data_IF_535180204434
#
_entry.id   IF_535180204434
#
_cell.length_a   1.000
_cell.length_b   1.000
_cell.length_c   1.000
_cell.angle_alpha   90.00
_cell.angle_beta   90.00
_cell.angle_gamma   90.00
#
_symmetry.space_group_name_H-M   'P 1'
#
loop_
_entity.id
_entity.type
_entity.pdbx_description
1 polymer ?
#
# COMPACT_ATOMS: atom_id res chain seq x y z
N UNK A 1 -20.86 -5.87 7.56
CA UNK A 1 -19.69 -6.59 7.43
C UNK A 1 -19.89 -7.97 5.97
N UNK A 2 -18.45 -8.13 6.24
CA UNK A 2 -18.15 -9.60 5.27
C UNK A 2 -17.06 -11.10 5.93
N UNK A 3 -17.59 -11.87 5.14
CA UNK A 3 -16.96 -12.75 6.29
C UNK A 3 -15.53 -13.30 5.21
N UNK A 4 -14.71 -13.40 6.05
CA UNK A 4 -13.07 -13.53 5.67
C UNK A 4 -13.25 -14.94 6.27
N UNK A 5 -12.06 -15.78 5.36
CA UNK A 5 -10.89 -17.13 6.13
C UNK A 5 -9.74 -16.20 5.54
N UNK A 6 -8.87 -16.38 6.61
CA UNK A 6 -7.48 -16.13 7.44
C UNK A 6 -6.95 -17.23 7.44
N UNK A 7 -5.53 -17.89 6.09
CA UNK A 7 -4.85 -19.05 6.38
C UNK A 7 -3.76 -17.78 6.90
N UNK A 8 -3.47 -18.74 8.29
CA UNK A 8 -1.62 -18.48 9.35
C UNK A 8 -1.27 -19.47 8.89
N UNK A 9 -0.27 -19.26 7.99
CA UNK A 9 1.03 -20.65 8.49
C UNK A 9 1.92 -20.67 9.65
N UNK A 10 2.09 -22.16 10.30
CA UNK A 10 2.50 -21.97 11.42
C UNK A 10 4.40 -22.46 11.56
N UNK A 11 5.20 -22.20 12.22
CA UNK A 11 6.73 -22.29 12.10
C UNK A 11 6.82 -24.34 12.48
N UNK A 12 6.88 -24.85 11.62
CA UNK A 12 7.16 -26.16 11.61
C UNK A 12 6.21 -27.30 11.37
N UNK A 13 5.14 -27.08 11.02
CA UNK A 13 3.99 -27.37 10.65
C UNK A 13 3.43 -27.59 8.84
N UNK A 14 3.65 -28.98 8.28
CA UNK A 14 2.95 -28.10 6.89
C UNK A 14 1.61 -27.90 6.83
N UNK A 15 0.64 -28.23 8.06
CA UNK A 15 -0.51 -27.55 7.93
C UNK A 15 -0.92 -26.58 9.17
N UNK A 16 -0.40 -25.17 8.24
CA UNK A 16 -1.14 -24.09 8.75
C UNK A 16 -2.89 -24.21 9.05
N UNK A 17 -3.57 -22.68 9.92
CA UNK A 17 -4.83 -22.75 10.58
C UNK A 17 -5.14 -22.08 9.46
N UNK A 18 -6.27 -22.19 9.56
CA UNK A 18 -7.56 -21.46 8.60
C UNK A 18 -8.44 -20.97 9.64
N UNK A 19 -8.71 -19.96 9.69
CA UNK A 19 -9.81 -18.97 10.45
C UNK A 19 -10.83 -18.36 10.00
N UNK A 20 -12.43 -18.30 10.12
CA UNK A 20 -13.26 -17.50 9.64
C UNK A 20 -13.54 -16.59 10.39
N UNK A 21 -14.28 -15.69 10.04
CA UNK A 21 -14.58 -14.39 11.02
C UNK A 21 -14.80 -13.57 9.87
N UNK A 22 -16.07 -12.59 10.80
CA UNK A 22 -17.28 -11.91 10.07
C UNK A 22 -16.07 -10.46 10.42
N UNK A 23 -15.94 -9.44 9.79
CA UNK A 23 -15.33 -8.75 10.13
C UNK A 23 -15.51 -6.84 8.68
N UNK A 24 -15.00 -5.70 9.23
CA UNK A 24 -15.11 -4.72 8.69
C UNK A 24 -14.73 -4.87 6.89
N UNK A 25 -13.52 -5.20 7.32
CA UNK A 25 -12.75 -5.83 6.33
C UNK A 25 -11.79 -6.63 6.27
N UNK A 26 -10.91 -7.02 5.61
CA UNK A 26 -9.80 -8.19 6.04
C UNK A 26 -8.26 -7.69 6.53
N UNK A 27 -8.30 -6.31 7.24
CA UNK A 27 -7.00 -6.10 7.53
C UNK A 27 -7.34 -6.82 9.53
N UNK A 28 -8.87 -5.82 9.43
CA UNK A 28 -8.94 -5.99 11.19
C UNK A 28 -9.71 -7.77 11.04
N UNK A 29 -9.96 -8.64 9.66
CA UNK A 29 -10.45 -9.68 9.98
C UNK A 29 -8.75 -11.13 10.37
N UNK A 30 -7.43 -10.31 10.15
CA UNK A 30 -6.86 -10.76 9.82
C UNK A 30 -6.04 -10.19 11.26
N UNK A 31 -6.30 -9.13 12.33
CA UNK A 31 -5.94 -8.74 13.05
C UNK A 31 -6.72 -9.57 14.60
N UNK A 32 -8.00 -10.10 14.27
CA UNK A 32 -8.72 -10.67 15.26
C UNK A 32 -8.47 -11.92 14.94
N UNK A 33 -7.98 -13.09 13.88
CA UNK A 33 -7.33 -14.05 13.89
C UNK A 33 -6.07 -13.93 14.47
N UNK A 34 -5.02 -13.41 14.06
CA UNK A 34 -3.48 -13.35 14.74
C UNK A 34 -4.28 -13.28 16.44
N UNK A 35 -5.05 -12.59 16.95
CA UNK A 35 -5.47 -11.86 18.63
C UNK A 35 -5.70 -13.22 19.15
N UNK A 36 -6.54 -14.26 18.30
CA UNK A 36 -7.30 -15.31 18.52
C UNK A 36 -6.07 -16.50 18.99
N UNK A 37 -4.77 -16.12 18.18
CA UNK A 37 -3.73 -16.95 17.90
C UNK A 37 -2.38 -16.57 18.90
N UNK A 38 -2.73 -15.54 19.94
CA UNK A 38 -1.65 -15.06 20.70
C UNK A 38 -0.43 -14.62 19.87
N UNK A 39 -0.85 -13.74 18.38
CA UNK A 39 -0.13 -13.24 17.59
C UNK A 39 -0.33 -11.49 17.36
N UNK A 40 -0.91 -10.66 17.87
CA UNK A 40 -1.40 -9.45 17.91
C UNK A 40 -0.08 -8.87 17.80
N UNK A 41 1.00 -8.86 18.25
CA UNK A 41 1.80 -7.99 18.01
C UNK A 41 3.25 -8.37 17.01
N UNK A 42 2.87 -9.52 16.05
CA UNK A 42 3.79 -10.42 14.94
C UNK A 42 3.54 -9.42 13.58
N UNK A 43 2.85 -8.01 13.16
CA UNK A 43 2.98 -7.27 12.44
C UNK A 43 3.10 -6.29 12.64
N UNK A 44 4.44 -5.28 11.50
CA UNK A 44 4.63 -3.67 12.01
C UNK A 44 4.38 -3.14 10.80
N UNK A 45 5.03 -3.84 9.38
CA UNK A 45 5.56 -3.02 8.41
C UNK A 45 4.54 -4.20 7.39
N UNK A 46 3.17 -3.53 6.75
CA UNK A 46 2.27 -4.32 6.17
C UNK A 46 2.21 -4.15 4.51
N UNK A 47 2.75 -5.11 4.07
CA UNK A 47 2.07 -5.20 2.26
C UNK A 47 0.98 -5.96 2.13
N UNK A 48 0.14 -5.68 0.97
CA UNK A 48 -1.18 -5.89 0.54
C UNK A 48 -1.37 -6.54 -0.50
N UNK A 49 -1.32 -7.21 -1.16
CA UNK A 49 -0.97 -7.80 -2.73
C UNK A 49 -2.03 -8.29 -2.83
N UNK A 50 -3.11 -7.61 -3.52
CA UNK A 50 -4.15 -8.41 -3.89
C UNK A 50 -4.22 -8.98 -5.33
N UNK A 51 -4.23 -10.35 -5.09
CA UNK A 51 -4.63 -10.69 -6.27
C UNK A 51 -5.62 -11.09 -7.35
N UNK A 52 -5.39 -11.77 -8.76
CA UNK A 52 -6.60 -11.26 -9.35
C UNK A 52 -8.07 -12.61 -9.02
N UNK A 53 -7.40 -13.95 -8.56
CA UNK A 53 -8.21 -14.92 -8.05
C UNK A 53 -8.98 -14.43 -6.87
N UNK A 54 -8.62 -13.03 -6.18
CA UNK A 54 -9.27 -12.25 -5.09
C UNK A 54 -8.38 -12.83 -3.61
N UNK A 55 -7.43 -13.23 -3.86
CA UNK A 55 -6.39 -14.27 -2.95
C UNK A 55 -5.76 -12.38 -2.74
N UNK A 56 -5.68 -12.61 -1.42
CA UNK A 56 -5.28 -11.23 -0.33
C UNK A 56 -4.26 -11.90 0.53
N UNK A 57 -2.51 -11.62 0.05
CA UNK A 57 -1.39 -11.81 0.01
C UNK A 57 -1.23 -10.80 1.23
N UNK A 58 -0.44 -10.58 2.73
CA UNK A 58 -0.40 -9.95 3.76
C UNK A 58 1.00 -10.44 3.95
N UNK A 59 2.04 -9.37 3.93
CA UNK A 59 3.27 -9.28 3.96
C UNK A 59 3.89 -9.06 5.15
N UNK A 60 3.70 -8.72 6.50
CA UNK A 60 5.11 -8.14 7.45
C UNK A 60 6.54 -7.84 6.77
N UNK A 61 6.91 -7.23 6.58
CA UNK A 61 7.85 -6.64 5.26
C UNK A 61 9.13 -6.95 6.00
N UNK A 62 8.92 -6.86 7.45
CA UNK A 62 10.61 -7.25 8.48
C UNK A 62 10.25 -8.28 8.89
N UNK A 63 9.81 -9.04 9.49
CA UNK A 63 9.76 -10.68 9.47
C UNK A 63 9.45 -11.42 8.20
N UNK A 64 9.48 -10.68 6.99
CA UNK A 64 8.94 -12.02 5.70
C UNK A 64 7.85 -12.71 6.25
N UNK A 65 6.95 -12.48 7.05
CA UNK A 65 5.98 -13.63 7.53
C UNK A 65 4.32 -13.05 6.52
N UNK A 66 4.17 -14.45 5.65
CA UNK A 66 2.62 -14.27 4.95
C UNK A 66 1.85 -14.74 5.63
N UNK A 67 0.59 -14.17 5.14
CA UNK A 67 -0.54 -14.63 5.78
C UNK A 67 -1.44 -14.38 4.68
N UNK A 68 -2.35 -15.05 4.59
CA UNK A 68 -3.43 -15.45 3.22
C UNK A 68 -4.79 -15.31 3.76
N UNK A 69 -5.43 -14.37 2.86
CA UNK A 69 -6.89 -13.80 3.40
C UNK A 69 -7.79 -13.55 1.92
N UNK A 70 -8.94 -14.22 2.21
CA UNK A 70 -10.36 -13.82 1.03
C UNK A 70 -11.49 -13.89 1.55
N UNK A 71 -11.97 -12.56 0.86
CA UNK A 71 -13.63 -12.73 1.01
C UNK A 71 -14.60 -14.11 0.35
N UNK A 72 -15.40 -14.82 1.44
CA UNK A 72 -16.02 -15.78 1.71
C UNK A 72 -17.32 -15.27 0.88
N UNK A 73 -17.64 -16.26 -0.70
CA UNK A 73 -18.10 -15.64 -1.49
C UNK A 73 -19.45 -16.74 -2.11
N UNK A 74 -20.14 -16.81 -2.63
CA UNK A 74 -20.85 -17.94 -2.92
C UNK A 74 -20.42 -19.05 -4.40
N UNK A 75 -19.39 -18.32 -4.57
CA UNK A 75 -18.52 -18.79 -5.87
C UNK A 75 -16.97 -19.64 -5.73
N UNK A 76 -16.64 -18.78 -4.16
CA UNK A 76 -15.37 -19.29 -4.01
C UNK A 76 -15.26 -20.91 -3.29
N UNK A 77 -15.42 -21.81 -3.94
CA UNK A 77 -15.69 -22.98 -3.51
C UNK A 77 -13.95 -23.97 -3.01
N UNK A 78 -13.23 -23.74 -3.63
CA UNK A 78 -12.13 -24.27 -3.47
C UNK A 78 -11.20 -24.08 -2.09
N UNK A 79 -10.72 -25.08 -1.32
CA UNK A 79 -10.04 -24.46 -0.15
C UNK A 79 -9.18 -23.25 -0.34
N UNK A 80 -8.40 -22.35 0.45
CA UNK A 80 -7.69 -21.42 0.49
C UNK A 80 -6.49 -21.80 0.74
N UNK A 81 -6.02 -23.17 1.46
CA UNK A 81 -5.17 -23.82 1.31
C UNK A 81 -4.57 -24.22 0.02
N UNK A 82 -5.26 -24.73 -0.97
CA UNK A 82 -5.10 -25.39 -2.22
C UNK A 82 -4.50 -23.93 -3.26
N UNK A 83 -5.34 -22.75 -2.82
CA UNK A 83 -4.80 -21.56 -3.70
C UNK A 83 -3.59 -20.73 -3.41
N UNK A 84 -3.10 -22.04 -2.39
CA UNK A 84 -1.59 -21.01 -1.45
C UNK A 84 -0.54 -22.25 -1.76
N UNK A 85 -0.88 -23.33 -2.09
CA UNK A 85 0.03 -24.26 -2.48
C UNK A 85 0.12 -24.34 -3.79
N UNK A 86 -0.70 -24.33 -4.97
CA UNK A 86 -0.38 -24.24 -6.45
C UNK A 86 0.60 -22.99 -6.61
N UNK A 87 0.86 -21.88 -5.72
CA UNK A 87 1.80 -21.09 -5.85
C UNK A 87 3.22 -21.34 -5.42
N UNK A 88 3.36 -22.13 -4.29
CA UNK A 88 4.32 -22.45 -3.77
C UNK A 88 5.28 -23.38 -4.77
N UNK A 89 4.61 -24.15 -6.06
CA UNK A 89 4.96 -25.09 -6.74
C UNK A 89 6.15 -24.05 -7.75
N UNK A 90 5.81 -22.57 -7.79
CA UNK A 90 6.14 -21.91 -8.88
C UNK A 90 7.10 -21.04 -7.95
N UNK A 91 6.90 -21.14 -6.78
CA UNK A 91 8.27 -20.27 -6.08
C UNK A 91 9.32 -21.53 -5.74
N UNK A 92 10.47 -21.39 -6.18
CA UNK A 92 11.79 -21.35 -6.09
C UNK A 92 11.83 -20.05 -5.11
N UNK A 93 12.29 -20.24 -3.98
CA UNK A 93 12.32 -18.55 -3.04
C UNK A 93 13.40 -18.16 -3.56
N UNK A 94 13.04 -16.77 -4.39
CA UNK A 94 13.56 -15.97 -4.65
C UNK A 94 14.31 -15.30 -3.43
N UNK A 95 15.13 -15.83 -2.98
CA UNK A 95 15.75 -14.53 -2.10
C UNK A 95 15.63 -13.19 -3.06
N UNK A 96 14.20 -12.78 -3.09
CA UNK A 96 14.17 -11.34 -3.35
C UNK A 96 15.14 -10.62 -2.31
N UNK A 97 16.35 -9.97 -3.10
CA UNK A 97 16.85 -9.15 -2.45
C UNK A 97 16.63 -8.14 -3.71
N UNK A 98 16.12 -6.95 -3.65
CA UNK A 98 15.37 -6.42 -4.58
C UNK A 98 17.13 -6.32 -5.77
N UNK A 99 17.45 -5.90 -6.44
CA UNK A 99 18.36 -5.23 -7.61
C UNK A 99 19.04 -4.33 -6.60
N UNK A 100 20.59 -4.57 -6.14
CA UNK A 100 21.17 -3.62 -4.79
C UNK A 100 21.56 -2.62 -5.64
N UNK A 101 21.81 -2.42 -7.29
CA UNK A 101 21.87 -1.21 -7.92
C UNK A 101 20.78 -0.49 -8.33
N UNK A 102 19.68 -1.18 -8.19
CA UNK A 102 18.76 0.15 -8.14
C UNK A 102 18.33 0.89 -6.77
N UNK A 103 18.35 0.38 -5.69
CA UNK A 103 18.29 0.66 -4.27
C UNK A 103 19.33 1.89 -4.21
N UNK A 104 20.22 1.46 -4.41
CA UNK A 104 21.37 2.34 -4.31
C UNK A 104 21.64 4.02 -5.13
N UNK A 105 20.77 3.77 -6.71
CA UNK A 105 20.65 4.71 -7.25
C UNK A 105 19.39 5.61 -6.75
N UNK A 106 18.16 4.86 -6.16
CA UNK A 106 17.22 5.29 -6.02
C UNK A 106 17.42 6.31 -4.34
N UNK A 107 18.44 5.27 -3.28
CA UNK A 107 18.62 5.82 -2.15
C UNK A 107 19.83 7.32 -2.56
N UNK A 108 20.73 7.50 -3.46
CA UNK A 108 21.18 8.49 -3.90
C UNK A 108 20.71 9.61 -4.23
N UNK A 109 19.53 9.46 -5.23
CA UNK A 109 18.79 10.29 -5.61
C UNK A 109 17.80 11.08 -4.65
N UNK A 110 16.97 9.91 -3.78
CA UNK A 110 16.09 10.49 -2.54
C UNK A 110 16.76 11.40 -2.01
N UNK A 111 17.97 11.75 -1.81
CA UNK A 111 18.65 12.68 -0.65
C UNK A 111 18.66 13.82 -1.36
N UNK A 112 18.62 14.20 -2.49
CA UNK A 112 18.10 15.40 -3.23
C UNK A 112 17.05 16.22 -2.46
N UNK A 113 16.26 15.28 -2.12
CA UNK A 113 15.06 16.04 -1.25
C UNK A 113 14.80 17.10 0.27
N UNK A 114 16.01 16.50 0.43
CA UNK A 114 16.34 17.25 1.43
C UNK A 114 17.12 19.11 1.76
N UNK A 115 16.51 19.46 2.15
CA UNK A 115 16.20 20.98 2.33
C UNK A 115 15.40 21.78 0.90
N UNK A 116 14.50 20.98 0.27
CA UNK A 116 13.10 21.52 -0.73
C UNK A 116 12.82 22.14 0.03
N UNK A 117 11.77 22.97 -0.43
CA UNK A 117 10.72 23.52 0.16
C UNK A 117 9.27 22.37 0.21
N UNK A 118 8.62 22.33 1.36
CA UNK A 118 7.75 21.19 0.97
C UNK A 118 6.79 20.86 -0.13
N UNK A 119 6.38 22.29 -0.97
CA UNK A 119 5.60 21.24 -2.38
C UNK A 119 6.61 21.07 -3.47
N UNK A 120 7.68 21.55 -3.13
CA UNK A 120 8.89 21.04 -4.39
C UNK A 120 9.52 19.67 -3.78
N UNK A 121 9.20 19.29 -2.31
CA UNK A 121 10.20 18.17 -1.99
C UNK A 121 8.60 17.14 -2.29
N UNK A 122 7.41 17.76 -1.90
CA UNK A 122 6.62 16.59 -2.43
C UNK A 122 6.73 16.10 -4.30
N UNK A 123 6.19 17.08 -5.15
CA UNK A 123 6.56 17.11 -6.52
C UNK A 123 7.76 16.15 -6.74
N UNK A 124 9.08 16.06 -6.36
CA UNK A 124 10.19 15.60 -6.53
C UNK A 124 9.90 14.09 -6.01
N UNK A 125 9.46 13.95 -5.09
CA UNK A 125 9.14 12.49 -4.37
C UNK A 125 7.96 11.88 -5.65
N UNK A 126 7.17 12.14 -5.55
CA UNK A 126 6.16 11.82 -6.93
C UNK A 126 6.97 11.54 -8.03
N UNK A 127 7.96 12.43 -8.85
CA UNK A 127 8.01 12.82 -9.88
C UNK A 127 9.39 11.30 -9.98
N UNK A 128 10.37 10.71 -8.69
CA UNK A 128 10.81 9.89 -8.54
C UNK A 128 10.39 8.63 -8.59
N UNK A 129 9.05 8.84 -7.75
CA UNK A 129 8.21 7.44 -8.01
C UNK A 129 8.26 6.95 -9.34
N UNK A 130 7.70 7.71 -9.79
CA UNK A 130 7.15 7.56 -11.72
C UNK A 130 8.48 7.17 -12.15
N UNK A 131 9.66 7.77 -12.28
CA UNK A 131 10.71 7.24 -13.12
C UNK A 131 10.98 5.94 -12.25
N UNK A 132 11.21 5.48 -10.99
CA UNK A 132 11.35 4.23 -10.94
C UNK A 132 10.13 3.31 -11.01
N UNK A 133 9.18 3.42 -11.05
CA UNK A 133 8.22 2.29 -11.58
C UNK A 133 6.80 3.13 -12.37
N UNK A 134 7.31 2.73 -13.76
CA UNK A 134 6.81 3.26 -14.94
C UNK A 134 5.51 3.26 -14.82
N UNK A 135 4.45 4.32 -14.35
CA UNK A 135 3.09 4.30 -14.75
C UNK A 135 1.96 5.49 -15.56
N UNK A 136 1.32 5.37 -15.93
CA UNK A 136 0.42 6.45 -16.39
C UNK A 136 0.39 7.74 -15.55
N UNK A 137 0.05 7.19 -14.61
CA UNK A 137 -0.48 8.81 -13.81
C UNK A 137 0.08 8.13 -12.29
N UNK A 138 0.62 9.40 -11.47
CA UNK A 138 0.51 9.20 -10.03
C UNK A 138 -0.42 10.43 -8.99
N UNK A 139 -0.08 10.50 -8.12
CA UNK A 139 -0.38 11.21 -7.15
C UNK A 139 -0.07 11.44 -5.86
N UNK A 140 -0.05 12.44 -4.66
CA UNK A 140 -0.03 12.42 -3.29
C UNK A 140 -1.08 13.20 -2.63
N UNK A 141 -1.44 12.36 -2.25
CA UNK A 141 -2.66 12.93 -1.23
C UNK A 141 -2.49 13.08 0.28
N UNK A 142 -2.36 14.49 0.48
CA UNK A 142 -1.92 14.83 1.46
C UNK A 142 -3.22 15.26 2.73
N UNK A 143 -2.75 14.37 4.15
CA UNK A 143 -3.63 14.97 5.20
C UNK A 143 -3.47 16.12 5.35
N UNK A 144 -4.46 16.60 6.31
CA UNK A 144 -5.59 17.30 6.60
C UNK A 144 -5.64 16.84 8.33
N UNK A 145 -4.12 17.14 9.53
CA UNK A 145 -4.04 16.70 10.38
C UNK A 145 -5.83 16.73 11.77
N UNK A 146 -6.17 18.13 11.02
CA UNK A 146 -7.06 18.70 12.14
C UNK A 146 -8.71 18.12 11.00
N UNK A 147 -8.68 17.32 10.09
CA UNK A 147 -9.81 16.64 9.69
C UNK A 147 -9.67 15.15 9.26
N UNK A 148 -10.66 14.28 7.96
CA UNK A 148 -10.68 13.28 8.27
C UNK A 148 -10.24 12.97 6.87
N UNK A 149 -10.11 14.18 6.17
CA UNK A 149 -9.65 14.31 4.62
C UNK A 149 -8.31 14.39 4.21
N UNK A 150 -8.01 13.66 3.08
CA UNK A 150 -6.76 13.63 2.37
C UNK A 150 -7.17 14.80 0.97
N UNK A 151 -6.32 15.75 0.53
CA UNK A 151 -6.26 16.48 -0.45
C UNK A 151 -5.61 15.93 -1.88
N UNK A 152 -5.35 15.67 -2.63
CA UNK A 152 -4.46 15.64 -3.98
C UNK A 152 -3.75 17.09 -4.27
N UNK A 153 -2.49 16.85 -3.77
CA UNK A 153 -1.79 18.38 -3.76
C UNK A 153 -0.64 17.83 -4.87
N UNK A 154 -0.26 17.00 -5.27
CA UNK A 154 0.38 16.64 -6.49
C UNK A 154 -0.29 15.86 -7.87
N UNK A 155 -0.31 15.89 -8.76
CA UNK A 155 -0.45 15.06 -9.43
C UNK A 155 0.00 15.04 -10.95
N UNK A 156 0.11 13.17 -11.52
CA UNK A 156 0.77 13.60 -12.99
C UNK A 156 0.18 12.42 -13.93
N UNK A 157 -0.13 12.53 -15.31
CA UNK A 157 -0.60 12.05 -16.08
C UNK A 157 -2.02 12.73 -17.11
N UNK A 158 -2.23 12.15 -17.62
CA UNK A 158 -3.55 12.76 -18.33
C UNK A 158 -4.46 13.41 -18.05
N UNK A 159 -4.82 13.22 -16.71
CA UNK A 159 -5.80 13.97 -16.00
C UNK A 159 -5.71 14.38 -14.58
N UNK A 160 -4.02 15.08 -14.72
CA UNK A 160 -3.79 15.52 -13.25
C UNK A 160 -4.57 16.74 -12.59
N UNK A 161 -4.98 17.63 -13.58
CA UNK A 161 -5.52 19.15 -13.54
C UNK A 161 -6.96 18.27 -12.94
N UNK A 162 -7.35 17.64 -13.75
CA UNK A 162 -9.12 17.37 -12.84
C UNK A 162 -8.77 16.61 -11.67
N UNK A 163 -7.77 16.07 -11.16
CA UNK A 163 -7.23 15.54 -9.57
C UNK A 163 -7.05 16.13 -9.04
N UNK A 164 -6.44 17.47 -8.83
CA UNK A 164 -5.45 18.50 -7.95
C UNK A 164 -6.92 19.15 -7.63
N UNK A 165 -7.05 18.85 -6.04
CA UNK A 165 -7.72 19.66 -5.01
C UNK A 165 -8.89 18.90 -4.99
N UNK A 166 -8.80 17.85 -5.71
CA UNK A 166 -10.22 16.62 -4.79
C UNK A 166 -9.75 15.95 -3.29
N UNK A 167 -10.78 16.21 -2.58
CA UNK A 167 -10.42 15.46 -1.20
C UNK A 167 -11.30 13.93 -1.04
N UNK A 168 -10.92 13.18 -0.28
CA UNK A 168 -10.79 11.83 -0.48
C UNK A 168 -11.03 11.81 1.40
N UNK A 169 -11.74 11.03 2.00
CA UNK A 169 -11.91 10.67 3.12
C UNK A 169 -10.76 9.58 3.66
N UNK A 170 -10.06 9.12 5.32
CA UNK A 170 -9.79 8.10 5.43
C UNK A 170 -10.59 7.15 5.86
N UNK A 171 -10.29 5.86 5.03
CA UNK A 171 -10.94 4.86 4.80
C UNK A 171 -11.79 4.39 3.29
N UNK A 172 -11.81 5.71 2.79
CA UNK A 172 -12.47 5.54 1.35
C UNK A 172 -11.77 5.16 0.38
N UNK A 173 -11.71 4.65 -0.69
CA UNK A 173 -10.99 3.76 -1.80
C UNK A 173 -9.55 3.53 -1.37
N UNK A 174 -8.82 3.04 -2.00
CA UNK A 174 -7.58 2.41 -1.70
C UNK A 174 -6.56 3.24 -0.99
N UNK A 175 -6.12 4.64 -1.18
CA UNK A 175 -5.59 5.36 -1.03
C UNK A 175 -6.08 5.89 0.61
N UNK A 176 -7.31 6.02 0.58
CA UNK A 176 -8.09 6.25 2.29
C UNK A 176 -8.29 4.76 3.29
N UNK A 177 -7.76 3.56 2.26
CA UNK A 177 -7.95 2.25 2.95
C UNK A 177 -6.03 2.19 3.85
N UNK A 178 -5.56 2.80 2.56
CA UNK A 178 -4.17 2.66 3.05
C UNK A 178 -3.68 3.67 4.40
N UNK A 179 -4.39 4.88 4.33
CA UNK A 179 -3.66 5.53 5.59
C UNK A 179 -4.29 5.10 6.27
N UNK A 180 -5.93 4.45 6.78
CA UNK A 180 -6.54 4.17 7.91
C UNK A 180 -5.75 3.19 8.49
N UNK A 181 -5.27 1.74 7.78
CA UNK A 181 -4.64 1.03 8.01
C UNK A 181 -3.25 0.96 7.72
N UNK A 182 -2.51 1.99 7.57
CA UNK A 182 -1.48 1.89 7.38
C UNK A 182 -0.40 0.78 7.07
N UNK A 183 -1.01 0.77 5.72
CA UNK A 183 -0.39 -0.56 4.89
C UNK A 183 -0.28 -0.09 3.48
N UNK A 184 0.89 -0.66 2.86
CA UNK A 184 1.90 -0.77 1.58
C UNK A 184 0.03 -1.59 0.91
N UNK A 185 -0.47 -0.96 -0.41
CA UNK A 185 -1.19 -1.89 -1.13
C UNK A 185 -0.89 -2.07 -2.73
N UNK A 186 -0.91 -3.26 -2.98
CA UNK A 186 -0.92 -3.07 -4.42
C UNK A 186 -2.40 -3.97 -5.28
N UNK A 187 -2.45 -3.76 -6.24
CA UNK A 187 -3.85 -3.89 -6.88
C UNK A 187 -3.66 -4.44 -8.24
N UNK A 188 -3.33 -5.35 -9.01
CA UNK A 188 -3.14 -5.20 -10.52
C UNK A 188 -4.55 -5.10 -10.95
N UNK A 189 -5.58 -5.38 -10.71
CA UNK A 189 -7.05 -5.58 -11.38
C UNK A 189 -7.73 -4.68 -10.01
N UNK A 190 -7.93 -3.54 -10.07
CA UNK A 190 -9.37 -2.41 -9.06
C UNK A 190 -10.30 -2.54 -9.75
N UNK A 191 -10.64 -3.30 -10.89
CA UNK A 191 -12.52 -3.16 -10.94
C UNK A 191 -12.89 -4.18 -9.85
N UNK A 192 -12.05 -5.12 -9.47
CA UNK A 192 -12.28 -6.55 -8.86
C UNK A 192 -11.89 -5.86 -7.60
N UNK A 193 -11.56 -5.29 -7.12
CA UNK A 193 -11.18 -4.38 -5.83
C UNK A 193 -12.88 -3.66 -5.01
N UNK A 194 -13.34 -4.34 -4.47
CA UNK A 194 -14.41 -3.92 -3.59
C UNK A 194 -13.95 -2.61 -2.98
N UNK A 195 -12.87 -2.02 -2.54
CA UNK A 195 -12.43 -0.93 -1.71
C UNK A 195 -11.70 0.39 -3.11
N UNK A 196 -12.32 -0.17 -4.55
CA UNK A 196 -11.76 1.02 -5.69
C UNK A 196 -13.07 1.45 -5.59
N UNK A 197 -12.59 3.43 -5.42
CA UNK A 197 -13.57 4.31 -5.40
C UNK A 197 -14.11 4.88 -6.36
N UNK A 198 -14.51 4.03 -7.68
CA UNK A 198 -14.60 4.28 -8.74
C UNK A 198 -15.20 5.93 -9.60
N UNK A 199 -16.16 6.32 -8.34
CA UNK A 199 -16.61 7.80 -8.66
C UNK A 199 -15.71 8.33 -8.82
N UNK A 200 -14.23 8.56 -8.32
CA UNK A 200 -13.47 9.67 -8.88
C UNK A 200 -12.88 9.68 -10.63
N UNK A 201 -12.84 7.84 -10.85
CA UNK A 201 -12.76 7.81 -12.43
C UNK A 201 -13.09 8.18 -13.26
N UNK A 202 -14.85 7.74 -12.85
CA UNK A 202 -15.73 8.10 -13.98
C UNK A 202 -15.91 9.56 -14.04
N UNK A 203 -16.08 10.02 -13.17
CA UNK A 203 -16.27 11.61 -12.86
C UNK A 203 -15.23 12.00 -14.22
N UNK A 204 -13.73 11.91 -13.96
CA UNK A 204 -12.80 12.51 -15.15
C UNK A 204 -12.79 11.59 -16.39
N UNK A 205 -13.45 10.62 -16.93
CA UNK A 205 -13.20 9.89 -17.73
C UNK A 205 -11.10 8.84 -17.51
N UNK A 206 -11.57 8.58 -16.64
CA UNK A 206 -10.00 7.53 -16.68
C UNK A 206 -10.25 6.48 -16.26
N UNK A 207 -9.98 5.33 -17.14
CA UNK A 207 -10.17 4.23 -16.60
C UNK A 207 -8.77 3.70 -15.51
N UNK A 208 -8.99 3.19 -14.56
CA UNK A 208 -8.16 2.56 -13.83
C UNK A 208 -7.91 1.60 -13.47
N UNK A 209 -6.81 0.79 -13.64
CA UNK A 209 -6.65 -0.60 -13.89
C UNK A 209 -6.13 -1.43 -12.96
N UNK A 210 -4.94 -0.80 -12.54
CA UNK A 210 -4.09 -1.00 -11.40
C UNK A 210 -3.52 0.28 -10.88
N UNK A 211 -3.55 0.15 -9.15
CA UNK A 211 -3.10 1.23 -8.33
C UNK A 211 -2.06 0.04 -7.20
N UNK A 212 -0.66 1.32 -7.17
CA UNK A 212 -0.11 0.94 -5.87
C UNK A 212 -0.25 2.49 -5.23
N UNK A 213 -0.40 2.01 -3.41
CA UNK A 213 -0.71 2.97 -2.50
C UNK A 213 0.23 2.68 -1.60
N UNK A 214 0.95 4.03 -1.32
CA UNK A 214 1.68 3.41 0.37
C UNK A 214 1.51 5.11 1.14
N UNK A 215 1.87 4.58 2.50
CA UNK A 215 1.10 5.85 2.98
C UNK A 215 2.31 6.23 3.63
N UNK A 216 2.57 7.89 3.68
CA UNK A 216 3.95 8.77 3.80
C UNK A 216 3.28 8.77 5.26
N UNK A 217 4.30 8.61 6.64
CA UNK A 217 4.10 8.57 8.09
C UNK A 217 5.54 8.90 8.48
N UNK A 218 5.12 9.18 9.60
CA UNK A 218 7.06 9.52 10.55
C UNK A 218 6.90 8.29 11.55
N UNK A 219 7.98 7.35 11.08
CA UNK A 219 8.41 6.29 12.17
C UNK A 219 8.76 6.64 13.63
N UNK A 220 8.91 7.84 14.07
CA UNK A 220 8.85 8.10 15.33
C UNK A 220 7.52 8.54 15.68
N UNK A 221 7.03 9.29 15.05
CA UNK A 221 5.67 9.54 16.00
C UNK A 221 4.43 8.97 15.29
N UNK A 222 3.76 7.71 14.41
CA UNK A 222 3.08 7.29 13.95
C UNK A 222 2.55 8.31 13.20
N UNK A 223 2.62 9.30 12.94
CA UNK A 223 1.96 10.39 12.33
C UNK A 223 1.78 9.96 10.82
N UNK A 224 0.35 10.11 10.10
CA UNK A 224 0.71 9.89 8.90
C UNK A 224 -0.04 11.02 8.05
N UNK A 225 1.02 11.31 7.28
CA UNK A 225 1.07 12.60 6.18
C UNK A 225 0.47 13.07 5.19
N UNK A 226 0.09 11.58 4.21
CA UNK A 226 -0.49 11.63 3.47
C UNK A 226 0.23 9.93 2.90
N UNK A 227 -0.79 10.12 1.48
CA UNK A 227 -0.78 8.60 0.51
C UNK A 227 -0.06 8.99 -0.29
N UNK A 228 0.84 8.63 -0.89
CA UNK A 228 1.74 8.12 -2.22
C UNK A 228 0.42 7.21 -3.23
N UNK A 229 0.56 7.27 -4.66
CA UNK A 229 -0.09 6.39 -5.28
C UNK A 229 0.29 6.54 -6.27
N UNK A 230 0.47 5.47 -6.99
CA UNK A 230 0.55 5.48 -8.77
C UNK A 230 -0.43 4.27 -9.51
N UNK A 231 -0.97 5.08 -10.55
CA UNK A 231 -2.08 4.74 -11.19
C UNK A 231 -1.47 3.86 -12.24
N UNK A 232 -2.06 2.46 -13.04
CA UNK A 232 -1.91 1.46 -14.76
C UNK A 232 -0.29 1.66 -14.64
N UNK A 233 0.88 0.42 -14.28
CA UNK A 233 1.29 0.31 -14.70
C UNK A 233 1.70 0.00 -15.79
N UNK A 234 2.90 0.33 -16.69
CA UNK A 234 3.23 0.15 -17.85
C UNK A 234 3.72 -1.16 -18.28
N UNK A 235 3.41 -1.46 -19.15
CA UNK A 235 4.21 -3.12 -19.65
C UNK A 235 3.77 -4.52 -18.82
N UNK A 236 3.13 -4.03 -17.56
CA UNK A 236 2.38 -4.82 -17.30
C UNK A 236 1.04 -4.12 -16.11
N UNK A 237 0.45 -4.85 -15.89
CA UNK A 237 -1.13 -4.95 -14.66
C UNK A 237 -0.44 -4.83 -13.26
N UNK A 238 0.66 -5.56 -12.98
CA UNK A 238 1.18 -5.82 -11.96
C UNK A 238 2.18 -5.07 -11.12
N UNK A 239 2.15 -5.10 -10.14
CA UNK A 239 3.82 -4.53 -9.54
C UNK A 239 4.20 -5.49 -9.13
N UNK A 240 5.61 -5.85 -9.45
CA UNK A 240 6.39 -6.64 -9.10
C UNK A 240 7.04 -6.32 -7.36
N UNK A 241 7.67 -7.22 -6.73
CA UNK A 241 8.49 -6.73 -5.85
C UNK A 241 9.77 -5.97 -5.59
N UNK A 242 10.25 -5.52 -6.69
CA UNK A 242 11.00 -4.66 -7.09
C UNK A 242 10.45 -3.37 -6.52
N UNK A 243 9.31 -2.88 -7.73
CA UNK A 243 8.49 -1.98 -7.69
C UNK A 243 7.79 -1.72 -5.86
N UNK A 244 7.39 -3.01 -5.29
CA UNK A 244 6.85 -2.68 -4.36
C UNK A 244 7.89 -2.33 -2.95
N UNK A 245 9.46 -3.07 -3.10
CA UNK A 245 10.32 -1.93 -2.43
C UNK A 245 10.67 -0.56 -2.80
N UNK A 246 10.63 -0.24 -4.06
CA UNK A 246 10.89 0.87 -4.59
C UNK A 246 10.20 2.04 -3.68
N UNK A 247 8.61 1.83 -4.07
CA UNK A 247 7.76 1.96 -3.60
C UNK A 247 7.58 2.69 -1.99
N UNK A 248 8.04 1.38 -1.56
CA UNK A 248 8.03 1.48 0.26
C UNK A 248 9.15 2.59 0.29
N UNK A 249 10.26 2.52 0.06
CA UNK A 249 11.41 3.13 0.01
C UNK A 249 11.07 4.88 0.06
N UNK A 250 10.67 5.19 -0.80
CA UNK A 250 10.04 6.39 -1.66
C UNK A 250 9.27 6.72 -0.24
N UNK A 251 8.20 6.15 -0.29
CA UNK A 251 7.53 6.24 0.72
C UNK A 251 7.48 6.82 2.24
N UNK A 252 8.79 5.39 3.10
CA UNK A 252 9.14 5.87 3.76
C UNK A 252 10.54 7.55 4.31
N UNK A 253 10.81 7.63 3.12
CA UNK A 253 12.18 8.53 3.00
C UNK A 253 11.45 9.96 3.02
N UNK A 254 10.52 10.26 2.00
CA UNK A 254 9.00 11.06 2.22
C UNK A 254 8.43 11.17 3.22
N UNK A 255 8.31 10.65 4.38
CA UNK A 255 7.99 10.24 5.62
C UNK A 255 8.73 11.07 6.39
N UNK A 256 10.30 10.80 6.60
CA UNK A 256 11.28 11.56 7.72
C UNK A 256 11.54 12.96 6.96
N UNK A 257 11.52 12.83 5.45
CA UNK A 257 11.28 14.28 4.91
C UNK A 257 10.27 15.47 5.43
N UNK A 258 9.18 14.87 5.35
CA UNK A 258 7.80 15.61 5.84
C UNK A 258 8.14 15.56 7.78
N UNK A 259 8.56 14.55 8.85
CA UNK A 259 8.88 14.86 9.63
C UNK A 259 9.48 15.50 9.77
N UNK A 260 10.96 16.01 9.60
CA UNK A 260 12.08 17.06 9.45
C UNK A 260 11.23 18.03 9.54
N UNK A 261 10.30 18.55 8.29
CA UNK A 261 9.66 19.94 8.18
C UNK A 261 9.00 20.28 9.64
N UNK A 262 7.98 19.44 9.64
CA UNK A 262 7.02 18.99 10.65
C UNK A 262 7.69 19.63 12.08
N UNK A 263 8.66 19.21 12.11
CA UNK A 263 8.86 19.45 14.04
C UNK A 263 10.20 20.55 13.61
N UNK A 264 10.73 20.76 12.24
CA UNK A 264 11.52 22.36 12.16
C UNK A 264 10.42 23.70 12.36
N UNK A 265 9.08 23.21 12.18
CA UNK A 265 8.23 24.59 11.77
C UNK A 265 7.23 24.09 13.27
N UNK A 266 7.48 23.62 13.90
CA UNK A 266 6.35 23.35 15.22
C UNK A 266 7.46 23.03 16.50
N UNK A 267 8.66 23.61 16.31
CA UNK A 267 9.72 23.96 17.21
C UNK A 267 9.96 25.26 17.36
N UNK A 268 9.29 25.98 16.72
CA UNK A 268 9.80 27.66 16.95
C UNK A 268 8.67 27.82 17.99
N UNK A 269 8.47 27.48 18.90
CA UNK A 269 7.97 27.90 20.47
C UNK A 269 9.40 28.75 21.27
N UNK A 270 9.05 30.37 20.59
CA UNK A 270 10.06 30.80 21.53
C UNK A 270 8.85 31.25 22.96
#
# INVERSE_FOLDING_TARGET
>A
MAKFEVFIPMAGSAKGVVITTESQDYMEALKEALTSKGLADCMKHILCDVKENGLIVVTDTDSRRKFYLREVNQENTTDIRELVEEKKSSWVADNITPKDELLADLFTEVMDAWGMPQQKGIDFFLDLALKYIPCESGSFARSDLSTTDMEFVSCRGPKADSVLGIKVRVGQGLVGFAARHNCYIAVGDVQKDPRFFKDISQKIGYETNSIVCVPVKSLETNITFGVLELINKKGSSRFDADDMEAMRFIGEKMGEYFHMIWTGTNNTFD
#
